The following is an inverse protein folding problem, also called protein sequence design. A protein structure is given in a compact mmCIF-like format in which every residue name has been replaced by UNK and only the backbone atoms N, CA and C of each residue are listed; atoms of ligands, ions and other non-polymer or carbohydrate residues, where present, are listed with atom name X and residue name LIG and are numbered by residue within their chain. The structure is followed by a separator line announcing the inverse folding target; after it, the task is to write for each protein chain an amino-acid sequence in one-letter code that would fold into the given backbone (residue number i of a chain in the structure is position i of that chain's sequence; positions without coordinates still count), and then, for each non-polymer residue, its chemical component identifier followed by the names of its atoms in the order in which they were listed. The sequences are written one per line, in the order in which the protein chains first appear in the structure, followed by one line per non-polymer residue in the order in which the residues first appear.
data_IF_914851958398
#
_entry.id   IF_914851958398
#
_cell.length_a   1.000
_cell.length_b   1.000
_cell.length_c   1.000
_cell.angle_alpha   90.00
_cell.angle_beta   90.00
_cell.angle_gamma   90.00
#
_symmetry.space_group_name_H-M   'P 1'
#
loop_
_entity.id
_entity.type
_entity.pdbx_description
1 polymer ?
#
# COMPACT_ATOMS: atom_id res chain seq x y z
N UNK A 1 -19.07 19.44 -4.20
CA UNK A 1 -18.84 18.26 -5.22
C UNK A 1 -17.30 18.58 -5.97
N UNK A 2 -16.53 18.79 -5.48
CA UNK A 2 -15.08 18.64 -5.79
C UNK A 2 -14.24 17.70 -4.94
N UNK A 3 -14.75 17.56 -3.82
CA UNK A 3 -14.04 16.51 -2.76
C UNK A 3 -14.15 15.13 -2.73
N UNK A 4 -14.98 15.06 -3.96
CA UNK A 4 -15.42 12.89 -4.24
C UNK A 4 -14.44 12.71 -5.61
N UNK A 5 -14.11 13.60 -6.35
CA UNK A 5 -12.98 13.66 -7.16
C UNK A 5 -11.80 12.55 -6.82
N UNK A 6 -11.26 12.31 -6.04
CA UNK A 6 -9.86 11.76 -5.90
C UNK A 6 -10.05 9.86 -5.64
N UNK A 7 -11.50 9.77 -5.24
CA UNK A 7 -11.90 8.85 -4.89
C UNK A 7 -12.54 8.00 -5.89
N UNK A 8 -13.27 8.66 -6.80
CA UNK A 8 -14.07 8.30 -7.49
C UNK A 8 -12.96 7.86 -9.22
N UNK A 9 -11.64 8.53 -9.10
CA UNK A 9 -10.59 8.62 -10.35
C UNK A 9 -9.69 7.92 -9.71
N UNK A 10 -9.08 7.30 -8.94
CA UNK A 10 -8.26 6.71 -8.44
C UNK A 10 -7.40 6.26 -9.07
N UNK A 11 -8.13 5.06 -9.11
CA UNK A 11 -7.27 4.48 -10.69
C UNK A 11 -6.84 5.15 -12.08
N UNK A 12 -7.09 6.43 -12.12
CA UNK A 12 -6.54 7.31 -13.23
C UNK A 12 -5.74 8.41 -12.31
N UNK A 13 -5.48 8.74 -11.31
CA UNK A 13 -4.52 9.18 -10.69
C UNK A 13 -3.58 8.39 -10.49
N UNK A 14 -3.34 7.48 -10.21
CA UNK A 14 -2.57 6.23 -10.41
C UNK A 14 -2.07 5.93 -11.35
N UNK A 15 -2.50 5.76 -12.70
CA UNK A 15 -2.25 5.69 -14.19
C UNK A 15 -1.66 6.97 -14.62
N UNK A 16 -1.69 7.64 -14.28
CA UNK A 16 -1.36 8.88 -14.51
C UNK A 16 0.27 8.93 -14.10
N UNK A 17 -0.24 9.45 -12.91
CA UNK A 17 1.06 9.21 -11.60
C UNK A 17 2.44 8.47 -12.23
N UNK A 18 1.95 7.04 -12.89
CA UNK A 18 2.94 6.39 -13.04
C UNK A 18 3.62 7.01 -14.55
N UNK A 19 2.98 7.23 -15.18
CA UNK A 19 3.42 8.21 -16.83
C UNK A 19 4.29 9.71 -16.88
N UNK A 20 3.86 10.40 -14.89
CA UNK A 20 4.71 11.16 -14.70
C UNK A 20 6.17 10.73 -14.06
N UNK A 21 6.98 11.79 -13.94
CA UNK A 21 8.18 11.74 -13.38
C UNK A 21 7.94 11.73 -11.75
N UNK A 22 8.70 10.98 -11.40
CA UNK A 22 7.90 10.98 -9.78
C UNK A 22 8.46 12.31 -8.83
N UNK A 23 9.33 12.91 -9.66
CA UNK A 23 9.52 14.14 -8.35
C UNK A 23 8.42 15.07 -8.60
N UNK A 24 7.18 14.79 -9.44
CA UNK A 24 6.19 15.40 -9.81
C UNK A 24 4.81 14.91 -8.91
N UNK A 25 5.29 13.50 -8.16
CA UNK A 25 4.07 13.06 -7.37
C UNK A 25 3.83 13.70 -5.98
N UNK A 26 4.68 14.54 -5.17
CA UNK A 26 4.05 15.35 -4.25
C UNK A 26 3.00 16.36 -4.48
N UNK A 27 3.39 16.59 -5.32
CA UNK A 27 2.45 18.04 -6.25
C UNK A 27 1.22 17.33 -6.69
N UNK A 28 1.51 16.24 -7.12
CA UNK A 28 0.24 15.61 -7.89
C UNK A 28 -0.87 14.97 -6.48
N UNK A 29 -0.55 14.26 -5.28
CA UNK A 29 -0.78 13.70 -4.48
C UNK A 29 -1.05 14.86 -3.40
N UNK A 30 -0.70 16.06 -3.14
CA UNK A 30 -0.71 16.86 -2.13
C UNK A 30 -2.84 17.31 -2.70
N UNK A 31 -2.67 17.44 -4.13
CA UNK A 31 -3.96 17.35 -4.62
C UNK A 31 -5.58 16.84 -3.98
N UNK A 32 -4.80 15.10 -4.46
CA UNK A 32 -5.87 14.15 -4.54
C UNK A 32 -6.00 13.28 -3.04
N UNK A 33 -4.81 14.03 -2.07
CA UNK A 33 -5.02 13.25 -0.66
C UNK A 33 -3.84 12.22 -0.71
N UNK A 34 -4.24 11.40 0.31
CA UNK A 34 -2.75 10.63 0.38
C UNK A 34 -3.38 9.01 0.33
N UNK A 35 -2.07 8.74 -1.22
CA UNK A 35 -2.38 7.44 -1.63
C UNK A 35 -2.84 6.42 -1.01
N UNK A 36 -2.35 6.02 0.49
CA UNK A 36 -2.94 4.62 1.11
C UNK A 36 -4.31 4.84 1.26
N UNK A 37 -4.99 6.22 1.18
CA UNK A 37 -6.35 6.03 1.24
C UNK A 37 -6.97 5.93 0.52
N UNK A 38 -6.65 6.11 -1.15
CA UNK A 38 -6.99 6.01 -1.86
C UNK A 38 -6.98 4.08 -2.77
N UNK A 39 -5.72 3.85 -1.95
CA UNK A 39 -5.65 2.21 -2.22
C UNK A 39 -6.51 1.48 -1.80
N UNK A 40 -6.81 1.94 0.11
CA UNK A 40 -8.01 1.70 0.45
C UNK A 40 -9.38 1.88 -0.06
N UNK A 41 -9.69 2.60 -0.51
CA UNK A 41 -10.88 2.90 -1.26
C UNK A 41 -10.76 1.85 -2.33
N UNK A 42 -9.34 1.56 -3.06
CA UNK A 42 -10.07 0.43 -4.00
C UNK A 42 -9.83 -0.90 -3.74
N UNK A 43 -9.44 -1.03 -2.97
CA UNK A 43 -9.87 -2.30 -2.26
C UNK A 43 -11.29 -2.79 -1.27
N UNK A 44 -11.69 -1.44 -0.66
CA UNK A 44 -13.49 -1.50 -0.68
C UNK A 44 -14.11 -1.75 -1.80
N UNK A 45 -13.85 -1.30 -2.67
CA UNK A 45 -14.55 -1.77 -4.04
C UNK A 45 -14.27 -3.28 -5.05
N UNK A 46 -13.48 -4.00 -4.40
CA UNK A 46 -12.75 -4.79 -5.17
C UNK A 46 -12.29 -5.13 -6.23
N UNK A 47 -11.62 -4.02 -6.10
CA UNK A 47 -10.57 -3.63 -7.32
C UNK A 47 -8.88 -3.76 -6.59
N UNK A 48 -8.52 -4.88 -6.44
CA UNK A 48 -6.71 -4.92 -5.48
C UNK A 48 -6.16 -4.80 -7.02
N UNK A 49 -6.36 -4.70 -8.59
CA UNK A 49 -5.46 -4.86 -9.11
C UNK A 49 -4.70 -3.31 -9.14
N UNK A 50 -6.20 -2.57 -9.05
CA UNK A 50 -5.44 -0.62 -8.97
C UNK A 50 -5.05 -0.28 -7.59
N UNK A 51 -5.49 -0.76 -6.35
CA UNK A 51 -4.78 -1.10 -5.46
C UNK A 51 -3.16 -1.44 -5.40
N UNK A 52 -3.36 -2.57 -5.95
CA UNK A 52 -1.36 -2.82 -6.16
C UNK A 52 -0.60 -1.82 -6.86
N UNK A 53 -1.31 -1.11 -7.73
CA UNK A 53 -0.64 -0.45 -8.95
C UNK A 53 -0.07 0.69 -8.06
N UNK A 54 -0.87 1.66 -6.59
CA UNK A 54 -0.60 2.50 -5.69
C UNK A 54 0.67 2.03 -5.15
N UNK A 55 1.12 0.94 -5.00
CA UNK A 55 2.44 0.01 -3.97
C UNK A 55 3.60 1.14 -4.58
N UNK A 56 3.45 1.40 -5.91
CA UNK A 56 5.06 2.05 -6.15
C UNK A 56 4.95 3.72 -5.52
N UNK A 57 3.75 3.72 -5.83
CA UNK A 57 3.60 5.14 -4.97
C UNK A 57 3.55 5.58 -3.82
N UNK A 58 2.93 4.96 -3.18
CA UNK A 58 3.26 4.50 -1.45
C UNK A 58 4.64 4.65 -0.86
N UNK A 59 5.30 3.28 -1.60
CA UNK A 59 6.74 3.09 -1.25
C UNK A 59 7.30 4.49 -1.78
N UNK A 60 7.71 5.29 -2.63
CA UNK A 60 8.20 6.21 -2.72
C UNK A 60 7.79 7.85 -1.89
N UNK A 61 5.98 7.56 -1.40
CA UNK A 61 5.75 8.88 -0.83
C UNK A 61 5.78 8.63 0.59
N UNK A 62 5.05 7.16 0.96
CA UNK A 62 5.14 7.44 2.67
C UNK A 62 5.99 6.61 3.11
N UNK A 63 7.13 5.74 2.16
CA UNK A 63 7.76 4.90 2.70
C UNK A 63 7.27 3.31 2.37
N UNK A 64 8.29 2.31 2.70
CA UNK A 64 7.99 1.06 2.53
C UNK A 64 7.58 0.27 3.58
N UNK A 65 7.20 0.56 4.70
CA UNK A 65 6.15 0.24 5.52
C UNK A 65 4.89 0.26 5.47
N UNK A 66 4.66 1.57 5.01
CA UNK A 66 2.99 1.74 4.28
C UNK A 66 2.87 0.74 3.41
N UNK A 67 3.59 0.72 2.36
CA UNK A 67 3.52 0.09 1.25
C UNK A 67 3.59 -1.99 1.33
N UNK A 68 4.26 -1.91 2.33
CA UNK A 68 4.16 -3.43 2.98
C UNK A 68 3.17 -3.73 3.27
N UNK A 69 2.12 -2.17 4.59
CA UNK A 69 0.85 -2.73 4.63
C UNK A 69 0.20 -2.91 3.90
N UNK A 70 0.03 -2.09 2.58
CA UNK A 70 -0.82 -2.39 1.58
C UNK A 70 -0.75 -3.37 0.71
N UNK A 71 0.83 -3.99 0.63
CA UNK A 71 0.94 -5.24 -0.56
C UNK A 71 0.12 -6.66 0.71
N UNK A 72 0.73 -6.43 1.99
CA UNK A 72 0.17 -7.91 2.56
C UNK A 72 -1.67 -7.73 2.62
N UNK A 73 -2.43 -6.93 2.72
CA UNK A 73 -4.45 -6.93 2.01
C UNK A 73 -4.65 -7.21 0.66
N UNK A 74 -3.41 -6.49 -0.30
CA UNK A 74 -3.19 -6.87 -1.48
C UNK A 74 -3.24 -8.37 -1.61
N UNK A 75 -2.35 -9.08 -1.10
CA UNK A 75 -2.04 -10.49 -1.21
C UNK A 75 -3.08 -11.45 -0.76
N UNK A 76 -3.56 -10.44 0.40
CA UNK A 76 -4.76 -11.57 1.08
C UNK A 76 -6.16 -11.78 0.33
N UNK A 77 -6.66 -10.50 -0.81
CA UNK A 77 -7.43 -10.70 -1.44
C UNK A 77 -7.29 -11.05 -2.89
N UNK A 78 -5.73 -10.75 -3.25
CA UNK A 78 -5.55 -11.55 -4.44
C UNK A 78 -5.95 -13.08 -4.57
N UNK A 79 -5.31 -13.92 -3.36
CA UNK A 79 -4.97 -15.11 -2.88
C UNK A 79 -6.58 -15.71 -2.58
N UNK A 80 -7.58 -14.66 -1.73
CA UNK A 80 -9.23 -14.96 -1.79
C UNK A 80 -9.98 -15.22 -3.34
N UNK A 81 -9.45 -14.33 -3.95
CA UNK A 81 -10.25 -13.99 -5.25
C UNK A 81 -9.20 -14.92 -6.50
N UNK A 82 -8.22 -15.96 -6.41
CA UNK A 82 -7.76 -16.88 -6.84
C UNK A 82 -6.96 -16.38 -8.32
N UNK A 83 -6.61 -15.00 -7.58
CA UNK A 83 -5.46 -13.82 -8.02
C UNK A 83 -4.41 -14.07 -8.18
N UNK A 84 -3.56 -15.27 -8.33
CA UNK A 84 -1.79 -15.99 -7.65
C UNK A 84 -1.32 -14.96 -8.50
N UNK A 85 -1.12 -14.23 -10.12
CA UNK A 85 -0.05 -13.46 -10.37
C UNK A 85 -0.39 -12.06 -9.62
N UNK A 86 -0.96 -11.85 -9.35
CA UNK A 86 -1.34 -10.52 -8.34
C UNK A 86 -0.66 -10.33 -7.58
N UNK A 87 -1.10 -11.24 -6.13
CA UNK A 87 -0.11 -11.93 -5.72
C UNK A 87 1.44 -12.19 -5.25
N UNK A 88 2.02 -12.80 -6.83
CA UNK A 88 3.33 -12.87 -7.11
C UNK A 88 3.55 -11.28 -6.95
N UNK A 89 2.97 -10.40 -7.71
CA UNK A 89 3.74 -9.25 -7.82
C UNK A 89 3.36 -8.38 -7.23
N UNK A 90 2.50 -8.11 -5.55
CA UNK A 90 2.33 -7.67 -4.77
C UNK A 90 3.38 -7.95 -3.57
N UNK A 91 3.64 -9.82 -3.29
CA UNK A 91 4.61 -10.56 -2.67
C UNK A 91 6.24 -9.61 -2.61
N UNK A 92 6.43 -8.72 -3.95
CA UNK A 92 7.30 -8.14 -4.23
C UNK A 92 8.11 -7.15 -2.83
N UNK A 93 6.56 -6.35 -2.42
CA UNK A 93 6.97 -5.31 -1.60
C UNK A 93 7.34 -6.14 -0.18
N UNK A 94 6.70 -7.01 0.28
CA UNK A 94 6.89 -7.90 1.42
C UNK A 94 8.42 -7.81 2.02
N UNK A 95 9.12 -7.42 2.76
CA UNK A 95 10.12 -7.77 3.42
C UNK A 95 10.04 -8.86 4.85
N UNK A 96 10.50 -9.75 4.55
CA UNK A 96 10.11 -10.82 5.77
C UNK A 96 10.77 -10.12 7.37
N UNK A 97 9.85 -10.40 7.79
CA UNK A 97 10.11 -9.58 9.48
C UNK A 97 11.55 -10.34 9.62
N UNK A 98 12.23 -9.11 10.26
CA UNK A 98 13.44 -9.08 11.04
C UNK A 98 13.70 -10.13 12.16
N UNK A 99 14.83 -10.48 12.84
CA UNK A 99 14.77 -11.54 13.98
C UNK A 99 13.76 -10.83 14.81
N UNK A 100 13.49 -9.65 15.52
CA UNK A 100 12.89 -9.28 16.23
C UNK A 100 11.11 -9.57 16.17
N UNK A 101 10.80 -9.13 14.87
CA UNK A 101 9.43 -9.26 14.26
C UNK A 101 9.25 -11.09 14.35
N UNK A 102 10.03 -11.73 13.83
CA UNK A 102 9.89 -13.21 14.45
C UNK A 102 9.77 -13.57 15.52
N UNK A 103 10.69 -13.00 16.31
CA UNK A 103 10.70 -13.08 18.41
C UNK A 103 9.06 -12.67 18.66
N UNK A 104 8.84 -11.56 18.23
CA UNK A 104 7.32 -10.96 18.37
C UNK A 104 6.18 -12.27 18.20
N UNK A 105 6.41 -12.45 16.99
CA UNK A 105 4.94 -13.66 16.42
C UNK A 105 5.13 -15.05 17.46
N UNK A 106 6.27 -15.25 17.99
CA UNK A 106 6.94 -16.51 18.38
C UNK A 106 6.46 -15.90 20.02
N UNK A 107 6.12 -14.81 20.11
CA UNK A 107 5.76 -13.95 21.60
C UNK A 107 7.08 -14.27 22.77
N UNK A 108 8.09 -14.08 22.00
CA UNK A 108 9.41 -14.40 22.82
C UNK A 108 9.78 -12.93 23.65
N UNK A 109 9.44 -12.25 22.25
CA UNK A 109 9.45 -10.37 23.11
C UNK A 109 9.02 -10.18 24.41
N UNK A 110 9.40 -10.30 25.05
CA UNK A 110 9.05 -9.68 26.15
C UNK A 110 8.65 -8.47 26.40
N UNK A 111 7.69 -7.40 26.79
CA UNK A 111 7.45 -5.88 26.89
C UNK A 111 9.13 -5.40 27.55
N UNK A 112 10.14 -5.28 27.47
CA UNK A 112 11.09 -4.84 28.12
C UNK A 112 11.32 -3.21 28.19
N UNK A 113 11.07 -2.37 29.09
CA UNK A 113 11.49 -1.26 29.56
C UNK A 113 10.63 -0.01 29.19
N UNK A 114 9.75 0.37 29.65
CA UNK A 114 9.72 1.45 30.80
C UNK A 114 10.80 1.74 30.97
N UNK A 115 11.37 2.45 30.97
CA UNK A 115 12.63 3.73 31.70
C UNK A 115 13.03 4.82 30.75
N UNK A 116 12.73 6.34 31.46
CA UNK A 116 12.27 6.58 32.78
C UNK A 116 12.55 7.96 32.39
#
# INVERSE_FOLDING_TARGET
MLAAFPALYAGTVVAVARKTDAALWPALFAAVGSPFRLAQSLLDQGAPEKAAACLLVINHLEGPGTAQNLAVQVVREAVRSQRYALAAEAIRFLTPPGEEGLLQAVGLVGRQGRRG
#
